data_IF_784316015793
#
_entry.id   IF_784316015793
#
_cell.length_a   1.000
_cell.length_b   1.000
_cell.length_c   1.000
_cell.angle_alpha   90.00
_cell.angle_beta   90.00
_cell.angle_gamma   90.00
#
_symmetry.space_group_name_H-M   'P 1'
#
loop_
_entity.id
_entity.type
_entity.pdbx_description
1 polymer ?
#
# COMPACT_ATOMS: atom_id res chain seq x y z
N UNK A 1 10.75 3.43 6.26
CA UNK A 1 10.81 3.41 4.84
C UNK A 1 9.27 3.22 3.74
N UNK A 2 8.51 3.52 3.29
CA UNK A 2 7.56 3.23 2.57
C UNK A 2 7.24 1.92 1.70
N UNK A 3 8.66 1.07 1.91
CA UNK A 3 8.09 -0.18 1.67
C UNK A 3 8.09 -1.08 2.94
N UNK A 4 7.77 -0.65 3.99
CA UNK A 4 7.93 -1.19 5.55
C UNK A 4 6.13 -0.97 5.79
N UNK A 5 5.81 0.10 5.55
CA UNK A 5 4.54 0.07 5.78
C UNK A 5 3.22 -0.63 6.03
N UNK A 6 2.59 -0.87 6.71
CA UNK A 6 1.30 -2.19 7.43
C UNK A 6 0.73 -1.38 8.03
N UNK A 7 -0.72 -2.15 8.28
CA UNK A 7 -1.91 -2.14 8.37
C UNK A 7 -2.29 0.00 8.95
N UNK A 8 -2.46 0.00 9.94
CA UNK A 8 -2.62 1.65 10.72
C UNK A 8 -1.41 2.92 9.79
N UNK A 9 -0.48 2.30 10.14
CA UNK A 9 0.98 3.05 9.80
C UNK A 9 0.33 3.39 8.11
N UNK A 10 0.32 2.22 7.46
CA UNK A 10 0.30 2.14 6.20
C UNK A 10 -1.34 3.17 5.41
N UNK A 11 -2.32 2.96 5.96
CA UNK A 11 -3.84 3.82 5.88
C UNK A 11 -3.30 5.30 6.76
N UNK A 12 -2.30 5.04 7.87
CA UNK A 12 -2.39 6.64 8.14
C UNK A 12 -1.28 7.57 6.51
N UNK A 13 -0.51 7.00 6.24
CA UNK A 13 0.48 7.46 5.25
C UNK A 13 -0.38 7.63 3.81
N UNK A 14 -1.51 7.01 3.56
CA UNK A 14 -2.76 7.16 2.54
C UNK A 14 -3.35 8.12 3.21
N UNK A 15 -3.85 8.42 4.09
CA UNK A 15 -4.65 9.72 4.30
C UNK A 15 -3.53 11.26 4.33
N UNK A 16 -2.12 10.65 4.42
CA UNK A 16 -1.30 12.12 4.39
C UNK A 16 -1.35 11.89 3.12
N UNK A 17 -1.16 11.05 2.13
CA UNK A 17 -1.23 11.14 0.93
C UNK A 17 -2.40 11.97 -0.20
N UNK A 18 -3.40 11.62 0.47
CA UNK A 18 -4.66 12.14 0.47
C UNK A 18 -4.63 13.43 0.84
N UNK A 19 -4.24 14.29 1.35
CA UNK A 19 -4.36 15.23 2.38
C UNK A 19 -5.55 15.77 3.12
N UNK A 20 -5.76 14.15 3.58
CA UNK A 20 -7.07 14.23 4.25
C UNK A 20 -6.79 14.85 5.92
N UNK A 21 -7.12 15.95 6.06
CA UNK A 21 -7.10 16.39 7.74
C UNK A 21 -7.71 15.59 8.63
N UNK A 22 -6.91 14.89 9.66
CA UNK A 22 -7.37 13.94 10.48
C UNK A 22 -7.34 14.64 11.74
N UNK A 23 -8.14 14.33 13.24
CA UNK A 23 -7.75 15.08 13.99
C UNK A 23 -6.35 14.76 15.32
N UNK A 24 -5.72 14.10 14.51
CA UNK A 24 -4.19 13.93 15.03
C UNK A 24 -4.16 12.44 15.18
N UNK A 25 -3.32 11.66 15.43
CA UNK A 25 -3.14 10.37 15.55
C UNK A 25 -3.27 9.52 16.22
N UNK A 26 -3.63 9.76 17.97
CA UNK A 26 -4.02 9.34 19.01
C UNK A 26 -5.73 9.45 18.28
N UNK A 27 -6.61 10.04 17.65
CA UNK A 27 -7.91 9.81 17.27
C UNK A 27 -8.15 8.82 15.86
N UNK A 28 -7.06 8.68 15.35
CA UNK A 28 -6.79 8.25 13.93
C UNK A 28 -7.10 6.66 14.22
N UNK A 29 -6.15 6.24 15.43
CA UNK A 29 -5.52 4.81 16.19
C UNK A 29 -7.17 5.02 16.84
N UNK A 30 -7.89 5.50 17.58
CA UNK A 30 -9.25 5.38 18.29
C UNK A 30 -10.68 5.14 17.31
N UNK A 31 -10.42 5.56 16.41
CA UNK A 31 -11.45 5.01 15.07
C UNK A 31 -11.31 3.67 15.05
N UNK A 32 -10.10 3.18 14.80
CA UNK A 32 -10.38 1.70 14.23
C UNK A 32 -10.64 1.07 15.22
N UNK A 33 -11.10 0.70 16.39
CA UNK A 33 -11.75 0.09 17.42
C UNK A 33 -13.51 -0.05 16.69
N UNK A 34 -13.75 0.89 15.71
CA UNK A 34 -15.26 0.82 15.44
C UNK A 34 -14.98 0.59 13.76
N UNK A 35 -15.91 0.01 13.22
CA UNK A 35 -16.25 -0.08 12.04
C UNK A 35 -17.05 1.23 11.13
N UNK A 36 -17.55 1.63 11.71
CA UNK A 36 -18.38 2.85 11.68
C UNK A 36 -18.39 3.94 13.02
N UNK A 37 -18.12 5.09 12.98
CA UNK A 37 -18.10 5.76 13.94
C UNK A 37 -18.89 7.26 13.42
N UNK A 38 -20.14 7.66 14.32
CA UNK A 38 -20.48 8.91 13.94
C UNK A 38 -21.56 8.89 12.73
N UNK A 39 -21.71 7.68 12.29
CA UNK A 39 -22.37 7.37 10.38
C UNK A 39 -21.65 7.38 9.69
N UNK A 40 -20.18 7.81 9.65
CA UNK A 40 -19.10 7.17 8.98
C UNK A 40 -18.41 6.02 8.80
N UNK A 41 -18.32 5.36 7.54
CA UNK A 41 -16.84 4.42 7.78
C UNK A 41 -15.71 4.66 7.98
N UNK A 42 -14.99 3.85 8.83
CA UNK A 42 -13.17 3.83 9.79
C UNK A 42 -12.75 3.67 8.01
N UNK A 43 -11.84 4.38 7.94
CA UNK A 43 -11.13 4.58 6.87
C UNK A 43 -9.49 3.03 7.00
N UNK A 44 -9.71 2.39 6.43
CA UNK A 44 -9.12 0.75 6.45
C UNK A 44 -8.73 0.70 4.70
N UNK A 45 -8.28 1.63 3.97
CA UNK A 45 -7.70 1.27 2.82
C UNK A 45 -6.48 0.27 2.67
N UNK A 46 -5.65 -0.43 3.29
CA UNK A 46 -4.68 -1.46 3.23
C UNK A 46 -5.70 -3.11 3.29
N UNK A 47 -7.02 -3.08 3.92
CA UNK A 47 -7.53 -4.16 4.26
C UNK A 47 -8.90 -4.18 4.06
N UNK A 48 -9.46 -2.95 3.34
CA UNK A 48 -10.96 -3.05 2.67
C UNK A 48 -10.50 -2.33 1.24
N UNK A 49 -11.16 -3.40 0.34
CA UNK A 49 -11.04 -3.67 -1.31
C UNK A 49 -12.19 -2.45 -1.72
N UNK A 50 -13.03 -2.31 -0.84
CA UNK A 50 -14.20 -1.05 -1.43
C UNK A 50 -13.25 0.14 -1.50
N UNK A 51 -12.25 0.13 -0.37
CA UNK A 51 -11.90 1.70 -0.15
C UNK A 51 -10.29 1.96 -1.12
N UNK A 52 -9.49 0.68 -1.16
CA UNK A 52 -8.23 0.84 -1.28
C UNK A 52 -8.23 0.90 -2.64
N UNK A 53 -8.98 -0.09 -3.39
CA UNK A 53 -9.18 -0.20 -4.36
C UNK A 53 -9.62 0.84 -5.58
N UNK A 54 -10.50 1.76 -5.39
CA UNK A 54 -10.70 3.02 -5.86
C UNK A 54 -9.45 3.88 -6.15
N UNK A 55 -8.82 3.96 -5.01
CA UNK A 55 -7.30 4.71 -4.68
C UNK A 55 -6.15 4.51 -6.20
N UNK A 56 -6.50 2.72 -6.35
CA UNK A 56 -5.39 2.13 -7.71
C UNK A 56 -5.83 2.54 -8.73
N UNK A 57 -7.06 2.45 -8.78
CA UNK A 57 -8.08 2.50 -10.41
C UNK A 57 -7.88 3.40 -10.77
N UNK A 58 -7.80 5.12 -9.54
CA UNK A 58 -7.78 6.79 -10.08
C UNK A 58 -6.54 6.96 -10.37
N UNK A 59 -5.57 6.24 -10.22
CA UNK A 59 -3.73 6.65 -10.27
C UNK A 59 -3.65 5.47 -10.86
N UNK A 60 -4.15 5.04 -11.74
CA UNK A 60 -3.53 3.82 -12.63
C UNK A 60 -2.98 3.33 -12.15
N UNK A 61 -2.60 2.56 -10.90
CA UNK A 61 -1.58 1.40 -10.30
C UNK A 61 -1.63 0.01 -11.12
N UNK A 62 -0.68 -0.59 -11.89
CA UNK A 62 -0.50 -1.32 -12.23
C UNK A 62 -0.30 -2.92 -10.91
N UNK A 63 -0.79 -3.59 -11.06
CA UNK A 63 -0.62 -4.77 -10.25
C UNK A 63 -0.08 -6.02 -10.86
N UNK A 64 1.56 -6.59 -10.47
CA UNK A 64 1.69 -7.55 -11.40
C UNK A 64 2.41 -8.64 -9.75
N UNK A 65 1.51 -9.85 -10.17
CA UNK A 65 1.79 -10.83 -9.01
C UNK A 65 3.36 -11.56 -9.02
N UNK A 66 4.00 -11.16 -8.18
CA UNK A 66 5.29 -11.89 -8.65
C UNK A 66 5.60 -13.22 -7.80
N UNK A 67 6.37 -13.67 -8.66
CA UNK A 67 6.51 -15.17 -8.46
C UNK A 67 8.24 -15.35 -8.56
N UNK A 68 8.95 -15.92 -7.82
CA UNK A 68 10.41 -16.28 -7.42
C UNK A 68 10.39 -18.49 -8.19
N UNK A 69 11.60 -18.25 -8.34
CA UNK A 69 11.50 -19.93 -8.35
C UNK A 69 12.37 -20.26 -7.04
N UNK A 70 11.11 -21.88 -7.04
CA UNK A 70 11.72 -22.38 -6.03
C UNK A 70 11.97 -23.64 -6.47
N UNK A 71 13.63 -24.12 -5.62
CA UNK A 71 13.66 -25.51 -6.17
C UNK A 71 13.07 -26.75 -5.61
N UNK A 72 12.47 -27.37 -6.42
CA UNK A 72 11.45 -28.86 -5.99
C UNK A 72 12.66 -29.89 -5.94
N UNK A 73 13.89 -30.05 -5.91
CA UNK A 73 14.64 -31.18 -6.12
C UNK A 73 14.58 -31.82 -7.57
N UNK A 74 15.53 -32.58 -7.62
CA UNK A 74 15.96 -33.43 -8.98
C UNK A 74 15.80 -31.94 -9.82
N UNK A 75 16.06 -30.87 -9.99
CA UNK A 75 16.31 -29.91 -11.21
C UNK A 75 15.32 -29.52 -11.58
N UNK A 76 13.94 -29.55 -10.74
CA UNK A 76 12.71 -29.15 -11.07
C UNK A 76 12.49 -27.54 -10.35
N UNK A 77 12.25 -26.78 -11.14
CA UNK A 77 12.42 -25.45 -10.76
C UNK A 77 10.73 -25.09 -10.85
N UNK A 78 10.26 -24.57 -9.86
CA UNK A 78 8.81 -23.97 -9.90
C UNK A 78 8.86 -22.26 -9.52
N UNK A 79 7.64 -21.69 -10.50
CA UNK A 79 7.35 -20.81 -10.08
C UNK A 79 6.20 -20.36 -8.85
N UNK A 80 6.97 -19.79 -7.79
CA UNK A 80 5.63 -20.04 -6.49
C UNK A 80 5.25 -18.18 -6.51
N UNK A 81 4.36 -17.87 -6.31
CA UNK A 81 4.18 -16.36 -6.04
C UNK A 81 4.50 -15.89 -4.45
N UNK A 82 5.62 -14.97 -4.43
CA UNK A 82 5.71 -14.77 -3.43
C UNK A 82 4.83 -13.23 -2.65
N UNK A 83 3.93 -12.53 -3.50
CA UNK A 83 3.20 -11.32 -3.25
C UNK A 83 2.88 -10.38 -4.39
N UNK A 84 3.02 -9.44 -4.06
CA UNK A 84 2.54 -8.53 -5.51
C UNK A 84 2.90 -7.51 -5.62
N UNK A 85 3.94 -6.95 -7.20
CA UNK A 85 4.61 -5.68 -7.47
C UNK A 85 3.56 -4.33 -7.92
N UNK A 86 3.69 -3.25 -7.47
CA UNK A 86 2.55 -2.70 -7.66
C UNK A 86 3.80 -1.45 -8.60
N UNK A 87 3.10 -0.64 -9.53
CA UNK A 87 4.32 0.24 -10.59
C UNK A 87 3.03 1.41 -10.98
N UNK A 88 3.81 2.70 -11.04
CA UNK A 88 2.89 3.80 -11.69
C UNK A 88 3.69 4.76 -11.80
N UNK A 89 3.39 5.64 -12.78
CA UNK A 89 4.38 7.02 -13.39
C UNK A 89 4.66 6.64 -15.02
N UNK A 90 5.09 7.91 -15.81
CA UNK A 90 5.24 7.84 -16.77
C UNK A 90 6.33 6.96 -17.81
N UNK A 91 5.87 5.65 -18.39
CA UNK A 91 6.80 5.04 -19.38
C UNK A 91 7.53 6.09 -20.64
N UNK A 92 8.37 6.85 -20.21
CA UNK A 92 9.25 7.97 -21.23
C UNK A 92 10.10 6.95 -22.15
N UNK A 93 9.39 6.60 -22.95
CA UNK A 93 10.41 6.37 -23.94
C UNK A 93 11.52 4.57 -23.93
N UNK A 94 12.03 4.59 -22.41
CA UNK A 94 12.77 3.31 -22.44
C UNK A 94 12.97 3.19 -21.19
N UNK A 95 12.03 1.90 -21.06
CA UNK A 95 12.13 1.00 -19.90
C UNK A 95 12.57 0.69 -18.40
N UNK A 96 11.77 1.40 -17.55
CA UNK A 96 11.21 1.03 -16.43
C UNK A 96 10.41 2.18 -15.85
N UNK A 97 9.05 1.07 -14.86
CA UNK A 97 8.68 2.14 -13.82
C UNK A 97 8.79 3.15 -13.17
N UNK A 98 8.78 4.48 -12.70
CA UNK A 98 9.40 5.24 -12.06
C UNK A 98 9.32 4.97 -10.85
N UNK A 99 8.06 4.38 -10.30
CA UNK A 99 7.89 3.85 -8.94
C UNK A 99 8.01 2.39 -8.79
N UNK A 100 7.87 2.07 -7.99
CA UNK A 100 8.17 0.47 -7.68
C UNK A 100 7.97 -0.47 -6.56
N UNK A 101 6.83 -0.94 -5.88
CA UNK A 101 6.86 -1.12 -4.90
C UNK A 101 6.38 -2.52 -4.87
N UNK A 102 6.58 -3.37 -3.28
CA UNK A 102 6.23 -5.05 -3.14
C UNK A 102 5.58 -4.83 -2.21
N UNK A 103 4.61 -5.81 -2.06
CA UNK A 103 4.30 -6.33 -0.64
C UNK A 103 3.35 -7.28 -0.83
N UNK A 104 2.84 -7.55 0.76
CA UNK A 104 2.02 -9.24 0.36
C UNK A 104 0.65 -9.34 -0.16
N UNK A 105 -0.31 -8.28 -0.49
CA UNK A 105 -1.31 -7.78 -0.82
C UNK A 105 -1.24 -7.13 -2.28
N UNK A 106 -2.14 -7.56 -2.85
CA UNK A 106 -2.64 -5.87 -3.89
C UNK A 106 -2.92 -4.50 -2.88
N UNK A 107 -3.40 -4.39 -2.40
CA UNK A 107 -4.03 -3.61 -1.63
C UNK A 107 -2.81 -2.78 -1.04
N UNK A 108 -1.83 -3.96 -0.52
CA UNK A 108 -0.53 -3.21 0.42
C UNK A 108 0.44 -2.74 -0.51
N UNK A 109 0.42 -3.48 -1.64
CA UNK A 109 2.13 -3.18 -3.00
C UNK A 109 1.44 -1.78 -3.33
N UNK A 110 0.18 -1.55 -3.94
CA UNK A 110 -0.61 -0.79 -4.34
C UNK A 110 -0.36 0.78 -3.97
N UNK A 111 -0.90 0.84 -2.38
CA UNK A 111 -0.95 1.76 -1.52
C UNK A 111 0.53 2.41 -1.53
N UNK A 112 1.49 1.49 -0.94
CA UNK A 112 2.64 1.52 -1.11
C UNK A 112 3.48 2.62 -2.16
N UNK A 113 2.80 2.35 -3.32
CA UNK A 113 3.47 2.56 -4.78
C UNK A 113 3.02 4.21 -4.61
N UNK A 114 1.36 4.37 -4.76
CA UNK A 114 0.58 5.17 -4.56
C UNK A 114 1.15 6.06 -3.65
N UNK A 115 1.47 6.05 -1.99
CA UNK A 115 2.56 6.74 -1.45
C UNK A 115 3.82 7.08 -1.75
N UNK A 116 4.45 6.26 -2.61
CA UNK A 116 6.23 6.36 -2.86
C UNK A 116 5.79 7.44 -4.13
N UNK A 117 4.80 7.48 -4.64
CA UNK A 117 4.43 8.42 -6.23
C UNK A 117 4.09 9.66 -5.48
N UNK A 118 3.08 9.96 -4.49
CA UNK A 118 2.25 10.98 -4.23
C UNK A 118 3.73 11.84 -3.53
N UNK A 119 4.14 11.55 -2.22
CA UNK A 119 4.32 12.11 -1.25
C UNK A 119 6.60 11.46 -1.10
N UNK A 120 6.63 10.57 -1.91
CA UNK A 120 8.32 10.12 -1.36
C UNK A 120 8.20 8.40 -0.60
N UNK A 121 9.38 8.23 -0.83
CA UNK A 121 9.84 6.97 -0.11
C UNK A 121 9.96 6.98 1.49
N UNK A 122 10.06 7.97 1.88
CA UNK A 122 10.20 8.58 3.33
C UNK A 122 8.84 9.08 3.48
N UNK A 123 8.33 8.93 4.66
CA UNK A 123 7.03 9.05 5.43
C UNK A 123 7.03 9.23 6.92
N UNK A 124 6.78 10.50 7.61
CA UNK A 124 7.11 10.31 8.95
C UNK A 124 5.58 9.89 9.58
N UNK A 125 5.55 8.67 10.46
CA UNK A 125 5.01 7.64 11.03
C UNK A 125 4.88 8.33 12.65
N UNK A 126 3.65 9.00 12.94
CA UNK A 126 3.70 8.85 14.50
C UNK A 126 4.03 7.70 15.05
N UNK A 127 4.49 7.43 16.43
CA UNK A 127 4.70 6.47 17.68
C UNK A 127 3.44 5.80 17.79
N UNK A 128 2.71 6.46 18.39
CA UNK A 128 1.31 5.37 18.29
C UNK A 128 0.71 4.79 17.49
N UNK A 129 1.00 4.76 16.50
CA UNK A 129 0.58 4.39 15.44
C UNK A 129 1.73 3.02 14.99
N UNK A 130 3.06 3.00 15.58
CA UNK A 130 4.22 1.60 15.25
C UNK A 130 3.36 0.77 16.55
N UNK A 131 2.50 0.74 17.38
CA UNK A 131 2.32 -0.43 18.42
C UNK A 131 1.25 -1.29 18.09
#
# INVERSE_FOLDING_TARGET
MTSELANIALDWAVATALGIETYGPEDFREQRKYTVKNGEYVYRWSSSRAQGGVILEDEGIDLIRERQPVDCGNGAVRLQPVGWRAQVGPSAVDMEPQFTQLGPTQLVAGLRCFISYKIGAEVEIPDVLLN
#
